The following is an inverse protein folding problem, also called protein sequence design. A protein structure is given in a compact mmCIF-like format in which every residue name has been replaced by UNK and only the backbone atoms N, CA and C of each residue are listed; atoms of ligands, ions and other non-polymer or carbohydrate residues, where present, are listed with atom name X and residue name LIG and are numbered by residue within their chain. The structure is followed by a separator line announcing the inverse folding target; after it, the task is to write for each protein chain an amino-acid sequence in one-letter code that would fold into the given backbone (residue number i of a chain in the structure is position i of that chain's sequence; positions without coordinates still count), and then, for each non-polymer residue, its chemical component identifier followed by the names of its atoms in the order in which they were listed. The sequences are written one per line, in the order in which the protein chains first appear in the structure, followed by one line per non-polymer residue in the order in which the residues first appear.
data_IF_979875258912
#
_entry.id   IF_979875258912
#
_cell.length_a   1.000
_cell.length_b   1.000
_cell.length_c   1.000
_cell.angle_alpha   90.00
_cell.angle_beta   90.00
_cell.angle_gamma   90.00
#
_symmetry.space_group_name_H-M   'P 1'
#
loop_
_entity.id
_entity.type
_entity.pdbx_description
1 polymer ?
#
# COMPACT_ATOMS: atom_id res chain seq x y z
N UNK A 1 -8.53 -0.72 0.76
CA UNK A 1 -8.79 0.35 1.27
C UNK A 1 -10.05 0.72 0.43
N UNK A 2 -11.28 0.93 1.44
CA UNK A 2 -12.54 1.19 1.06
C UNK A 2 -12.27 2.07 0.55
N UNK A 3 -11.80 3.46 1.13
CA UNK A 3 -11.96 4.79 0.76
C UNK A 3 -11.58 4.85 -0.63
N UNK A 4 -10.41 4.51 -0.88
CA UNK A 4 -9.63 4.61 -2.03
C UNK A 4 -9.95 3.16 -3.20
N UNK A 5 -10.95 2.41 -2.97
CA UNK A 5 -11.50 1.19 -3.76
C UNK A 5 -10.68 0.48 -4.09
N UNK A 6 -9.80 0.45 -3.33
CA UNK A 6 -8.33 -0.94 -3.36
C UNK A 6 -8.62 -2.03 -3.35
N UNK A 7 -9.09 -3.21 -3.85
CA UNK A 7 -9.87 -4.33 -4.02
C UNK A 7 -9.44 -5.45 -2.67
N UNK A 8 -8.27 -5.39 -2.86
CA UNK A 8 -7.61 -6.80 -1.81
C UNK A 8 -8.11 -8.02 -2.51
N UNK A 9 -7.68 -9.02 -1.19
CA UNK A 9 -8.46 -10.08 -1.54
C UNK A 9 -9.67 -10.50 -1.11
N UNK A 10 -11.45 -10.47 -1.93
CA UNK A 10 -12.05 -10.69 -0.75
C UNK A 10 -12.33 -11.77 0.24
N UNK A 11 -12.42 -11.42 1.30
CA UNK A 11 -12.98 -12.31 2.55
C UNK A 11 -11.25 -12.22 3.44
N UNK A 12 -10.27 -11.41 2.80
CA UNK A 12 -9.01 -11.37 3.67
C UNK A 12 -9.00 -9.82 4.56
N UNK A 13 -9.63 -9.75 5.46
CA UNK A 13 -9.30 -8.90 6.07
C UNK A 13 -8.28 -8.53 6.71
N UNK A 14 -8.03 -7.06 7.49
CA UNK A 14 -6.78 -6.59 7.99
C UNK A 14 -6.22 -7.74 8.68
N UNK A 15 -6.47 -7.83 10.02
CA UNK A 15 -6.15 -9.40 10.70
C UNK A 15 -5.99 -10.61 10.20
N UNK A 16 -6.48 -11.29 9.28
CA UNK A 16 -6.05 -11.85 8.64
C UNK A 16 -4.90 -11.36 7.70
N UNK A 17 -4.66 -10.10 7.23
CA UNK A 17 -3.71 -10.03 5.95
C UNK A 17 -2.08 -10.17 6.85
N UNK A 18 -2.55 -9.51 8.06
CA UNK A 18 -1.20 -9.24 8.80
C UNK A 18 -0.76 -10.23 9.31
N UNK A 19 -1.91 -11.63 9.71
CA UNK A 19 -1.18 -13.46 10.16
C UNK A 19 -0.18 -13.74 8.94
N UNK A 20 -1.19 -13.72 7.52
CA UNK A 20 0.20 -13.92 6.52
C UNK A 20 0.97 -13.04 6.44
N UNK A 21 1.29 -11.73 6.55
CA UNK A 21 2.69 -10.98 6.31
C UNK A 21 3.72 -11.31 7.02
N UNK A 22 3.17 -11.80 8.76
CA UNK A 22 3.98 -11.64 9.69
C UNK A 22 4.57 -13.47 9.59
N UNK A 23 3.84 -14.38 8.76
CA UNK A 23 4.30 -15.57 8.65
C UNK A 23 5.33 -15.62 7.10
N UNK A 24 4.64 -14.87 6.26
CA UNK A 24 5.87 -15.07 4.98
C UNK A 24 6.12 -13.83 4.39
N UNK A 25 6.16 -13.01 5.03
CA UNK A 25 6.63 -11.34 4.96
C UNK A 25 6.44 -10.55 3.78
N UNK A 26 5.80 -11.01 2.72
CA UNK A 26 5.54 -10.18 1.24
C UNK A 26 4.41 -10.95 1.30
N UNK A 27 3.50 -10.38 0.03
CA UNK A 27 2.78 -10.87 -0.81
C UNK A 27 2.77 -11.42 -1.98
N UNK A 28 4.24 -11.58 -2.51
CA UNK A 28 5.19 -12.89 -3.12
C UNK A 28 5.30 -13.73 -2.33
N UNK A 29 5.85 -13.83 -0.88
CA UNK A 29 6.24 -14.68 -0.08
C UNK A 29 5.04 -15.64 0.11
N UNK A 30 3.80 -14.99 0.47
CA UNK A 30 2.57 -15.19 0.38
C UNK A 30 2.09 -16.34 -0.74
N UNK A 31 2.35 -16.03 -2.25
CA UNK A 31 2.05 -16.57 -3.07
C UNK A 31 2.88 -17.76 -3.76
N UNK A 32 4.23 -17.89 -3.34
CA UNK A 32 4.96 -18.96 -3.23
C UNK A 32 5.09 -19.48 -2.49
N UNK A 33 4.59 -19.69 -1.39
CA UNK A 33 4.46 -20.49 -0.07
C UNK A 33 2.92 -21.03 0.02
N UNK A 34 2.21 -20.65 -1.04
CA UNK A 34 0.52 -20.82 -0.79
C UNK A 34 -0.03 -22.30 -0.35
N UNK A 35 0.65 -23.70 -1.05
CA UNK A 35 0.71 -24.59 -0.27
C UNK A 35 0.57 -24.92 1.34
N UNK A 36 1.50 -23.88 2.11
CA UNK A 36 2.26 -24.16 3.51
C UNK A 36 1.25 -23.65 4.34
N UNK A 37 0.23 -22.53 4.13
CA UNK A 37 -1.50 -22.10 4.50
C UNK A 37 -2.01 -23.05 5.01
N UNK A 38 -1.92 -23.43 6.13
CA UNK A 38 -3.21 -24.18 6.86
C UNK A 38 -4.35 -24.47 6.59
N UNK A 39 -4.99 -22.40 6.83
CA UNK A 39 -6.35 -22.94 6.96
C UNK A 39 -6.92 -22.63 4.84
N UNK A 40 -7.56 -23.97 4.78
CA UNK A 40 -7.62 -23.95 3.09
C UNK A 40 -8.47 -23.00 2.93
N UNK A 41 -9.61 -22.38 3.38
CA UNK A 41 -10.27 -20.99 3.09
C UNK A 41 -9.76 -20.18 2.71
N UNK A 42 -8.61 -19.68 3.63
CA UNK A 42 -8.18 -18.20 2.99
C UNK A 42 -6.56 -18.32 2.07
N UNK A 43 -6.18 -20.24 1.48
CA UNK A 43 -5.88 -20.79 0.75
C UNK A 43 -6.56 -20.27 -0.83
N UNK A 44 -7.99 -20.87 -0.92
CA UNK A 44 -8.93 -20.75 -1.90
C UNK A 44 -9.06 -19.12 -2.42
N UNK A 45 -9.37 -18.52 -1.21
CA UNK A 45 -9.87 -16.77 -1.37
C UNK A 45 -8.30 -16.20 -1.77
N UNK A 46 -6.99 -16.77 -1.56
CA UNK A 46 -5.93 -16.10 -1.78
C UNK A 46 -5.71 -16.37 -3.57
N UNK A 47 -6.23 -17.92 -3.83
CA UNK A 47 -5.95 -18.38 -5.18
C UNK A 47 -7.28 -17.57 -6.51
N UNK A 48 -8.22 -17.22 -5.77
CA UNK A 48 -9.29 -16.76 -6.62
C UNK A 48 -9.05 -15.06 -6.31
N UNK A 49 -8.42 -14.69 -5.36
CA UNK A 49 -8.01 -13.40 -5.62
C UNK A 49 -6.56 -12.60 -6.08
N UNK A 50 -5.63 -13.48 -6.12
CA UNK A 50 -4.48 -13.14 -6.58
C UNK A 50 -3.97 -11.60 -7.83
N UNK A 51 -5.26 -11.88 -9.01
CA UNK A 51 -4.95 -10.62 -9.11
C UNK A 51 -5.15 -9.32 -8.75
N UNK A 52 -6.29 -9.25 -8.10
CA UNK A 52 -6.72 -8.40 -7.17
C UNK A 52 -5.39 -8.13 -6.04
N UNK A 53 -4.79 -9.18 -5.44
CA UNK A 53 -4.00 -8.94 -4.28
C UNK A 53 -2.45 -8.01 -4.94
N UNK A 54 -1.97 -8.49 -6.22
CA UNK A 54 -1.08 -7.86 -6.78
C UNK A 54 -1.19 -6.29 -7.06
N UNK A 55 -2.68 -5.64 -7.89
CA UNK A 55 -3.09 -5.02 -8.46
C UNK A 55 -3.75 -3.85 -7.20
N UNK A 56 -3.57 -4.41 -5.83
CA UNK A 56 -3.92 -3.74 -4.62
C UNK A 56 -2.15 -3.62 -4.03
N UNK A 57 -1.28 -4.11 -4.44
CA UNK A 57 -0.40 -4.02 -3.98
C UNK A 57 0.38 -2.83 -4.78
N UNK A 58 0.25 -3.19 -6.10
CA UNK A 58 0.81 -2.11 -6.85
C UNK A 58 0.21 -0.52 -6.75
N UNK A 59 -1.02 -0.52 -6.47
CA UNK A 59 -2.00 0.53 -5.87
C UNK A 59 -1.70 1.06 -4.97
N UNK A 60 -1.23 0.86 -3.78
CA UNK A 60 -1.00 1.66 -2.48
C UNK A 60 0.58 1.72 -2.75
N UNK A 61 1.55 0.78 -3.31
CA UNK A 61 3.17 1.26 -3.53
C UNK A 61 3.21 2.77 -4.28
N UNK A 62 4.18 3.73 -3.41
CA UNK A 62 4.21 4.99 -3.66
C UNK A 62 5.11 4.42 -5.02
N UNK A 63 4.77 5.71 -5.93
CA UNK A 63 5.53 5.58 -7.30
C UNK A 63 6.72 6.49 -6.81
N UNK A 64 8.27 6.02 -7.07
CA UNK A 64 9.20 6.61 -6.76
C UNK A 64 10.39 7.21 -7.89
N UNK A 65 10.00 6.72 -8.88
CA UNK A 65 10.57 7.47 -10.45
C UNK A 65 10.14 8.74 -10.71
N UNK A 66 9.36 9.34 -9.90
CA UNK A 66 9.00 10.37 -10.58
C UNK A 66 10.07 11.98 -11.22
N UNK A 67 10.59 11.24 -12.15
CA UNK A 67 11.15 12.61 -13.16
C UNK A 67 10.65 14.25 -12.13
N UNK A 68 11.16 14.66 -11.19
CA UNK A 68 11.23 15.99 -10.29
C UNK A 68 12.05 17.02 -10.79
N UNK A 69 12.28 18.26 -11.40
CA UNK A 69 12.53 19.00 -11.37
C UNK A 69 13.36 19.42 -9.57
N UNK A 70 14.88 20.06 -10.04
CA UNK A 70 15.03 20.29 -8.94
C UNK A 70 14.19 21.47 -8.47
N UNK A 71 13.18 21.01 -7.00
CA UNK A 71 12.52 21.74 -6.52
C UNK A 71 12.62 22.36 -4.91
N UNK A 72 14.14 21.65 -4.51
CA UNK A 72 14.81 21.54 -3.38
C UNK A 72 14.76 23.18 -3.08
N UNK A 73 15.77 23.59 -4.31
CA UNK A 73 16.13 24.80 -4.27
C UNK A 73 14.84 25.80 -4.91
N UNK A 74 13.89 25.81 -5.60
CA UNK A 74 12.98 26.33 -5.39
C UNK A 74 11.34 26.73 -4.64
N UNK A 75 11.59 25.25 -3.33
CA UNK A 75 10.63 25.65 -2.69
C UNK A 75 10.81 26.01 -1.28
N UNK A 76 11.64 26.72 -1.08
CA UNK A 76 12.33 28.00 -0.10
C UNK A 76 10.73 28.63 0.51
N UNK A 77 11.05 27.84 1.87
CA UNK A 77 10.12 28.65 2.96
C UNK A 77 10.20 30.25 2.92
N UNK A 78 9.33 31.13 3.57
CA UNK A 78 10.03 32.53 3.54
C UNK A 78 10.65 32.75 4.57
N UNK A 79 11.42 33.28 5.00
CA UNK A 79 11.95 33.99 6.30
C UNK A 79 11.11 34.90 7.03
N UNK A 80 10.13 35.21 6.57
CA UNK A 80 9.41 36.05 7.34
C UNK A 80 7.72 35.34 7.29
N UNK A 81 6.97 34.90 8.25
CA UNK A 81 5.49 34.61 8.75
C UNK A 81 4.62 35.01 7.38
N UNK A 82 4.00 35.15 6.02
CA UNK A 82 3.73 35.90 5.40
C UNK A 82 1.92 36.17 6.26
N UNK A 83 2.00 35.83 7.14
CA UNK A 83 0.55 36.00 7.62
C UNK A 83 0.24 37.47 8.61
N UNK A 84 1.81 37.60 8.90
CA UNK A 84 1.97 39.13 10.19
C UNK A 84 1.74 40.22 9.16
N UNK A 85 1.57 40.08 7.59
CA UNK A 85 1.75 41.17 6.98
C UNK A 85 0.16 42.06 6.98
N UNK A 86 -0.73 40.75 7.25
CA UNK A 86 -2.23 41.35 7.24
C UNK A 86 -2.80 41.66 7.90
N UNK A 87 -2.50 41.81 8.96
CA UNK A 87 -2.70 42.54 10.91
C UNK A 87 -2.63 44.24 10.51
N UNK A 88 -1.40 44.61 9.93
CA UNK A 88 -1.84 46.17 9.70
C UNK A 88 -2.51 46.31 8.75
#
# INVERSE_FOLDING_TARGET
DSSDNIPGVKGIGAKGAKTLLDEFGSIEGIYENLTLIRNERSRNLLLEGKENAFLSKKLASLYENLEVQDLIEKATYPDEEPLLKILE
#
